data_IF_687954696912
#
_entry.id   IF_687954696912
#
_cell.length_a   1.000
_cell.length_b   1.000
_cell.length_c   1.000
_cell.angle_alpha   90.00
_cell.angle_beta   90.00
_cell.angle_gamma   90.00
#
_symmetry.space_group_name_H-M   'P 1'
#
loop_
_entity.id
_entity.type
_entity.pdbx_description
1 polymer ?
#
# COMPACT_ATOMS: atom_id res chain seq x y z
N UNK A 1 -22.93 56.61 15.76
CA UNK A 1 -22.81 55.54 16.41
C UNK A 1 -22.08 54.60 14.98
N UNK A 2 -20.92 54.38 15.26
CA UNK A 2 -20.07 53.71 14.21
C UNK A 2 -20.42 52.29 14.48
N UNK A 3 -20.62 51.40 13.29
CA UNK A 3 -21.11 50.21 13.21
C UNK A 3 -19.64 49.66 13.04
N UNK A 4 -19.18 49.01 14.11
CA UNK A 4 -17.88 48.19 14.09
C UNK A 4 -18.53 46.69 13.44
N UNK A 5 -18.36 46.31 12.21
CA UNK A 5 -18.75 45.06 11.78
C UNK A 5 -17.42 43.95 11.90
N UNK A 6 -17.13 43.48 13.10
CA UNK A 6 -16.41 42.34 13.53
C UNK A 6 -15.93 42.00 11.54
N UNK A 7 -14.25 42.33 11.73
CA UNK A 7 -13.47 41.39 10.41
C UNK A 7 -13.80 40.06 10.74
N UNK A 8 -14.42 39.74 10.17
CA UNK A 8 -14.55 37.46 10.08
C UNK A 8 -13.20 37.49 8.93
N UNK A 9 -11.99 37.09 9.77
CA UNK A 9 -10.98 36.47 9.89
C UNK A 9 -10.73 35.40 8.95
N UNK A 10 -10.31 35.34 7.20
CA UNK A 10 -10.45 34.16 6.85
C UNK A 10 -8.96 33.21 7.73
N UNK A 11 -9.41 31.61 7.32
CA UNK A 11 -8.05 30.61 8.70
C UNK A 11 -6.88 31.05 8.15
N UNK A 12 -6.11 31.24 8.48
CA UNK A 12 -4.56 30.91 8.29
C UNK A 12 -4.30 29.68 8.33
N UNK A 13 -2.91 28.89 7.35
CA UNK A 13 -2.73 28.00 7.66
C UNK A 13 -2.20 27.73 9.03
N UNK A 14 -1.32 28.76 9.60
CA UNK A 14 -0.97 28.33 10.98
C UNK A 14 -1.98 27.88 12.38
N UNK A 15 -3.18 28.23 11.68
CA UNK A 15 -4.64 27.71 12.65
C UNK A 15 -4.99 27.00 12.24
N UNK A 16 -4.96 26.24 11.36
CA UNK A 16 -5.53 24.93 10.78
C UNK A 16 -4.77 23.49 11.71
N UNK A 17 -5.26 22.86 12.37
CA UNK A 17 -5.34 21.56 12.74
C UNK A 17 -5.65 20.70 12.24
N UNK A 18 -4.60 19.61 12.16
CA UNK A 18 -4.99 18.03 11.89
C UNK A 18 -5.24 17.00 13.07
N UNK A 19 -6.17 15.91 12.95
CA UNK A 19 -6.57 15.15 13.52
C UNK A 19 -6.97 14.06 12.80
N UNK A 20 -6.37 13.06 13.09
CA UNK A 20 -6.41 11.40 12.48
C UNK A 20 -5.38 10.34 12.53
N UNK A 21 -5.68 8.94 13.11
CA UNK A 21 -4.54 8.06 12.93
C UNK A 21 -3.75 8.16 11.41
N UNK A 22 -4.86 8.27 10.50
CA UNK A 22 -4.69 7.88 9.24
C UNK A 22 -3.32 9.33 8.80
N UNK A 23 -2.73 9.52 9.82
CA UNK A 23 -1.39 10.87 9.49
C UNK A 23 -0.03 10.37 10.16
N UNK A 24 -0.34 9.14 11.30
CA UNK A 24 1.37 8.76 11.54
C UNK A 24 1.09 7.33 11.56
N UNK A 25 0.17 6.03 11.57
CA UNK A 25 0.10 4.84 10.91
C UNK A 25 -1.10 4.85 10.60
N UNK A 26 -0.93 3.50 9.99
CA UNK A 26 -1.59 2.92 9.16
C UNK A 26 -1.34 1.30 8.25
N UNK A 27 -2.73 0.15 7.75
CA UNK A 27 -2.62 -0.55 7.21
C UNK A 27 -2.73 -0.43 5.73
N UNK A 28 -2.10 -1.70 5.42
CA UNK A 28 -2.51 -1.51 3.69
C UNK A 28 -3.98 -2.11 3.40
N UNK A 29 -4.56 -1.80 2.63
CA UNK A 29 -6.08 -2.22 2.64
C UNK A 29 -7.04 -1.40 3.21
N UNK A 30 -6.68 -0.76 4.66
CA UNK A 30 -7.34 -0.39 5.40
C UNK A 30 -7.77 1.24 5.07
N UNK A 31 -8.91 2.05 5.10
CA UNK A 31 -8.72 3.51 4.77
C UNK A 31 -8.66 4.59 6.44
N UNK A 32 -7.75 4.94 5.71
CA UNK A 32 -7.05 5.58 6.61
C UNK A 32 -7.55 7.29 6.81
N UNK A 33 -8.21 7.68 7.51
CA UNK A 33 -9.04 8.96 7.66
C UNK A 33 -8.06 10.04 9.03
N UNK A 34 -8.14 11.12 7.86
CA UNK A 34 -7.77 12.01 8.86
C UNK A 34 -8.88 13.74 8.81
N UNK A 35 -9.46 14.10 9.71
CA UNK A 35 -9.89 15.54 9.67
C UNK A 35 -8.89 17.13 9.80
N UNK A 36 -9.23 17.65 9.34
CA UNK A 36 -8.50 19.10 8.81
C UNK A 36 -9.65 19.81 9.68
N UNK A 37 -9.39 20.33 10.99
CA UNK A 37 -10.00 21.42 11.51
C UNK A 37 -9.61 22.90 11.31
N UNK A 38 -10.55 23.72 11.13
CA UNK A 38 -10.58 25.35 11.44
C UNK A 38 -10.72 25.97 12.57
N UNK A 39 -9.77 27.11 12.80
CA UNK A 39 -10.29 28.16 14.09
C UNK A 39 -11.48 28.27 14.12
N UNK A 40 -12.64 28.03 15.17
CA UNK A 40 -13.94 28.17 15.28
C UNK A 40 -14.14 29.73 15.27
N UNK A 41 -13.03 30.66 15.31
CA UNK A 41 -14.09 32.18 14.71
C UNK A 41 -13.04 32.66 12.96
N UNK A 42 -13.11 31.84 11.86
CA UNK A 42 -12.46 32.32 10.79
C UNK A 42 -13.69 31.35 10.13
N UNK A 43 -14.03 32.12 8.90
CA UNK A 43 -14.53 31.33 7.56
C UNK A 43 -13.24 30.13 7.01
N UNK A 44 -13.65 29.09 7.02
CA UNK A 44 -13.22 28.10 6.62
C UNK A 44 -13.41 27.61 4.85
N UNK A 45 -12.82 27.37 4.20
CA UNK A 45 -12.92 27.40 3.06
C UNK A 45 -12.10 25.65 2.28
N UNK A 46 -13.20 24.83 2.61
CA UNK A 46 -13.14 23.50 2.17
C UNK A 46 -12.09 23.10 0.91
N UNK A 47 -12.41 24.37 -0.09
CA UNK A 47 -11.55 24.03 -1.51
C UNK A 47 -10.63 24.88 -1.55
N UNK A 48 -9.73 25.46 -0.59
CA UNK A 48 -8.60 25.64 -0.22
C UNK A 48 -7.55 24.82 0.25
N UNK A 49 -8.24 23.70 0.58
CA UNK A 49 -7.43 22.28 1.87
C UNK A 49 -6.59 21.69 0.64
N UNK A 50 -5.82 21.55 -0.01
CA UNK A 50 -5.24 21.00 -0.66
C UNK A 50 -3.90 19.77 -0.27
N UNK A 51 -3.91 18.10 -0.48
CA UNK A 51 -3.59 17.32 0.28
C UNK A 51 -2.37 16.76 -0.93
N UNK A 52 -1.36 16.83 -0.66
CA UNK A 52 -0.07 15.54 -1.48
C UNK A 52 0.01 14.54 -0.74
N UNK A 53 0.34 13.46 -1.69
CA UNK A 53 0.78 12.39 -0.87
C UNK A 53 2.65 11.74 -1.69
N UNK A 54 3.24 11.65 -1.38
CA UNK A 54 4.61 10.99 -1.47
C UNK A 54 4.64 9.74 -1.05
N UNK A 55 5.42 8.73 -1.62
CA UNK A 55 5.42 7.58 -0.68
C UNK A 55 5.45 6.49 -2.01
N UNK A 56 5.54 4.89 -1.79
CA UNK A 56 5.87 4.00 -2.63
C UNK A 56 4.83 3.88 -3.51
N UNK A 57 3.22 3.96 -3.21
CA UNK A 57 2.35 4.06 -3.97
C UNK A 57 1.30 5.56 -4.40
N UNK A 58 0.60 5.76 -5.45
CA UNK A 58 -0.62 6.52 -5.06
C UNK A 58 -2.12 6.05 -4.64
N UNK A 59 -2.30 6.66 -3.23
CA UNK A 59 -3.49 5.90 -2.54
C UNK A 59 -4.54 6.61 -3.17
N UNK A 60 -5.65 5.89 -2.93
CA UNK A 60 -7.18 6.35 -3.17
C UNK A 60 -7.55 7.32 -2.41
N UNK A 61 -7.85 8.91 -2.94
CA UNK A 61 -7.95 10.00 -1.73
C UNK A 61 -9.50 10.17 -2.12
N UNK A 62 -10.53 9.89 -0.85
CA UNK A 62 -11.56 10.54 -0.93
C UNK A 62 -11.80 11.88 -0.34
N UNK A 63 -12.43 12.49 -0.09
CA UNK A 63 -12.75 14.10 0.18
C UNK A 63 -14.15 14.62 0.71
N UNK A 64 -14.43 14.72 1.96
CA UNK A 64 -15.69 14.66 2.35
C UNK A 64 -15.49 16.22 3.45
N UNK A 65 -16.02 17.20 2.28
CA UNK A 65 -15.91 18.30 3.08
C UNK A 65 -17.49 19.02 4.12
N UNK A 66 -17.27 19.14 5.33
CA UNK A 66 -18.31 19.14 6.34
C UNK A 66 -18.31 20.64 6.51
N UNK A 67 -19.29 21.50 6.95
CA UNK A 67 -19.55 22.72 7.38
C UNK A 67 -18.63 23.19 7.95
N UNK A 68 -17.38 22.59 8.79
CA UNK A 68 -16.97 22.73 10.63
C UNK A 68 -15.57 22.36 9.99
N UNK A 69 -15.25 21.27 8.98
CA UNK A 69 -14.16 20.66 8.74
C UNK A 69 -13.71 19.80 7.52
N UNK A 70 -12.93 19.44 6.99
CA UNK A 70 -12.58 18.54 5.83
C UNK A 70 -11.81 16.94 6.52
N UNK A 71 -12.98 16.51 6.37
CA UNK A 71 -12.42 14.72 6.13
C UNK A 71 -11.52 14.75 5.19
N UNK A 72 -10.46 13.64 5.17
CA UNK A 72 -9.43 13.33 4.18
C UNK A 72 -9.72 11.54 4.37
N UNK A 73 -9.86 11.07 3.64
CA UNK A 73 -10.35 9.15 3.86
C UNK A 73 -9.04 8.83 2.48
N UNK A 74 -7.97 8.22 2.93
CA UNK A 74 -7.02 7.82 2.09
C UNK A 74 -6.93 6.16 2.16
N UNK A 75 -6.73 5.40 0.84
CA UNK A 75 -6.32 4.35 1.02
C UNK A 75 -5.01 3.40 0.58
N UNK A 76 -3.89 3.34 1.76
CA UNK A 76 -2.62 2.87 0.92
C UNK A 76 -3.09 1.33 0.38
N UNK A 77 -2.07 1.46 -1.18
CA UNK A 77 -2.38 0.08 -1.52
C UNK A 77 -0.83 -0.82 -1.52
N UNK A 78 0.19 -0.17 -0.50
CA UNK A 78 2.03 -0.65 -0.51
C UNK A 78 1.81 -0.21 1.07
N UNK A 79 2.83 -1.09 1.77
CA UNK A 79 2.97 -0.45 2.55
C UNK A 79 4.34 0.15 2.25
N UNK A 80 5.07 0.80 3.32
CA UNK A 80 6.40 1.88 3.39
C UNK A 80 5.83 3.03 4.38
N UNK A 81 6.62 4.00 3.89
CA UNK A 81 7.02 5.71 5.05
C UNK A 81 6.20 6.49 3.95
N UNK A 82 4.74 7.05 4.12
CA UNK A 82 4.21 7.95 3.23
C UNK A 82 4.39 9.22 3.62
N UNK A 83 4.81 10.51 2.92
CA UNK A 83 5.12 11.79 3.17
C UNK A 83 3.22 12.82 3.27
N UNK A 84 2.72 12.94 3.80
CA UNK A 84 1.33 13.92 3.64
C UNK A 84 1.74 15.33 3.88
N UNK A 85 1.48 15.79 2.76
CA UNK A 85 1.73 17.28 2.65
C UNK A 85 0.36 17.47 2.89
N UNK A 86 -0.07 18.54 3.84
CA UNK A 86 -1.13 19.26 4.29
C UNK A 86 -0.97 20.75 3.68
N UNK A 87 -2.09 21.54 2.97
CA UNK A 87 -1.71 23.13 2.43
C UNK A 87 -2.92 23.43 2.60
N UNK A 88 -3.30 24.68 3.08
CA UNK A 88 -4.22 25.36 3.52
C UNK A 88 -4.31 27.02 2.53
N UNK A 89 -4.57 27.37 1.71
CA UNK A 89 -4.63 28.40 0.77
C UNK A 89 -3.34 28.26 -0.13
N UNK A 90 -2.33 27.49 0.04
CA UNK A 90 -1.49 27.48 -0.65
C UNK A 90 -0.02 27.20 0.25
N UNK A 91 -0.05 27.76 1.56
CA UNK A 91 0.88 27.41 2.93
C UNK A 91 0.55 25.75 3.30
N UNK A 92 1.80 25.77 3.82
CA UNK A 92 1.83 23.96 4.53
C UNK A 92 1.40 24.61 5.65
N UNK A 93 0.88 23.87 6.41
CA UNK A 93 -0.05 23.39 8.00
C UNK A 93 1.30 23.44 8.82
N UNK A 94 1.44 23.90 10.53
CA UNK A 94 2.34 23.19 11.41
C UNK A 94 2.63 21.66 11.19
N UNK A 95 3.41 21.24 11.06
CA UNK A 95 3.38 20.03 11.05
C UNK A 95 3.64 18.68 9.76
N UNK A 96 3.09 19.73 8.81
CA UNK A 96 3.56 18.82 7.69
C UNK A 96 4.79 19.13 7.45
N UNK A 97 5.60 18.31 6.03
CA UNK A 97 5.04 16.55 6.05
C UNK A 97 5.20 16.50 7.31
N UNK A 98 3.74 15.50 7.41
CA UNK A 98 3.41 14.17 7.78
C UNK A 98 3.81 12.89 7.43
N UNK A 99 4.72 12.54 8.63
CA UNK A 99 5.47 10.52 8.61
C UNK A 99 4.03 10.09 8.72
N UNK A 100 3.58 9.35 7.90
CA UNK A 100 2.75 8.21 8.24
C UNK A 100 3.49 6.67 7.83
N UNK A 101 3.68 5.78 8.37
CA UNK A 101 4.19 4.75 8.52
C UNK A 101 2.43 3.64 8.04
N UNK A 102 3.08 3.03 7.17
CA UNK A 102 1.65 2.29 6.55
C UNK A 102 2.52 0.44 6.45
N UNK A 103 2.21 0.17 7.82
CA UNK A 103 2.16 -0.92 7.82
C UNK A 103 1.89 -2.20 6.79
N UNK A 104 2.53 -3.29 6.47
CA UNK A 104 1.68 -4.17 5.31
C UNK A 104 0.69 -5.04 5.79
N UNK A 105 -0.27 -4.68 7.23
CA UNK A 105 -0.98 -5.45 7.76
C UNK A 105 -0.79 -6.70 8.36
N UNK A 106 0.14 -6.67 8.71
CA UNK A 106 0.95 -8.00 9.70
C UNK A 106 1.08 -6.89 11.31
N UNK A 107 0.45 -7.65 12.12
CA UNK A 107 0.85 -8.30 13.35
C UNK A 107 1.40 -9.51 12.75
N UNK A 108 2.70 -9.20 13.00
CA UNK A 108 3.55 -10.45 12.06
C UNK A 108 3.57 -11.68 13.48
N UNK A 109 2.30 -11.72 14.24
CA UNK A 109 2.13 -12.94 14.57
C UNK A 109 2.58 -14.31 13.56
N UNK A 110 3.45 -15.00 14.02
CA UNK A 110 3.53 -16.10 13.27
C UNK A 110 2.68 -17.16 12.29
N UNK A 111 1.45 -16.56 12.55
CA UNK A 111 0.13 -16.99 11.83
C UNK A 111 -0.48 -16.82 10.58
N UNK A 112 -0.16 -16.15 10.43
CA UNK A 112 -0.33 -15.49 8.80
C UNK A 112 0.97 -15.51 7.67
N UNK A 113 1.89 -15.84 8.28
CA UNK A 113 2.94 -16.54 6.94
C UNK A 113 3.06 -18.22 7.06
N UNK A 114 1.87 -18.47 7.55
CA UNK A 114 1.19 -20.03 7.66
C UNK A 114 0.07 -20.21 7.04
N UNK A 115 -0.10 -18.91 5.86
CA UNK A 115 -1.63 -18.71 5.33
C UNK A 115 -1.32 -18.79 3.74
N UNK A 116 -0.12 -18.24 3.39
CA UNK A 116 0.00 -18.19 1.93
C UNK A 116 1.06 -19.67 1.76
N UNK A 117 -0.13 -20.55 0.89
CA UNK A 117 0.23 -21.95 0.33
C UNK A 117 0.35 -21.73 -0.72
N UNK A 118 1.85 -22.36 -1.44
CA UNK A 118 2.61 -22.71 -3.03
C UNK A 118 1.78 -23.83 -3.23
N UNK A 119 1.10 -24.37 -4.13
CA UNK A 119 0.80 -25.49 -4.53
C UNK A 119 0.97 -25.46 -6.71
N UNK A 120 1.38 -26.61 -6.67
CA UNK A 120 1.73 -26.83 -8.26
C UNK A 120 2.83 -27.48 -8.85
N UNK A 121 2.79 -28.49 -9.60
CA UNK A 121 3.77 -29.16 -10.11
C UNK A 121 5.41 -28.44 -10.31
N UNK A 122 5.30 -27.33 -10.50
CA UNK A 122 6.14 -26.32 -11.01
C UNK A 122 7.18 -25.95 -9.48
N UNK A 123 6.77 -26.01 -8.86
CA UNK A 123 7.41 -25.95 -7.37
C UNK A 123 8.55 -27.16 -6.97
N UNK A 124 8.28 -28.23 -7.91
CA UNK A 124 8.94 -29.32 -7.70
C UNK A 124 9.69 -29.90 -8.82
N UNK A 125 9.51 -29.70 -10.06
CA UNK A 125 9.75 -30.45 -11.57
C UNK A 125 8.74 -29.56 -12.20
N UNK A 126 9.84 -28.97 -13.65
CA UNK A 126 9.68 -27.95 -14.82
C UNK A 126 9.87 -28.85 -16.11
N UNK A 127 9.66 -28.53 -17.21
CA UNK A 127 9.86 -29.11 -18.53
C UNK A 127 10.42 -27.26 -18.79
N UNK A 128 11.89 -27.72 -20.27
CA UNK A 128 12.18 -26.66 -20.57
C UNK A 128 10.98 -26.64 -21.79
N UNK A 129 11.65 -25.36 -22.20
CA UNK A 129 9.80 -24.61 -23.51
C UNK A 129 9.35 -25.14 -23.61
N UNK A 130 8.56 -25.20 -21.81
CA UNK A 130 6.88 -25.32 -21.76
C UNK A 130 7.35 -24.33 -20.40
N UNK A 131 5.76 -23.85 -20.46
CA UNK A 131 4.99 -23.52 -19.42
C UNK A 131 4.68 -24.10 -18.20
N UNK A 132 5.32 -23.75 -17.16
CA UNK A 132 5.42 -24.41 -15.83
C UNK A 132 4.27 -23.47 -14.79
N UNK A 133 3.71 -24.20 -14.36
CA UNK A 133 2.29 -23.75 -13.38
C UNK A 133 2.60 -23.40 -11.78
N UNK A 134 2.24 -22.17 -11.13
CA UNK A 134 2.43 -22.57 -9.71
C UNK A 134 1.23 -21.93 -9.11
N UNK A 135 0.55 -22.30 -8.38
CA UNK A 135 -0.73 -21.48 -7.77
C UNK A 135 -0.11 -21.25 -6.64
N UNK A 136 -0.72 -19.79 -6.18
CA UNK A 136 -0.55 -18.90 -4.71
C UNK A 136 -1.66 -18.74 -4.39
N UNK A 137 -2.15 -19.54 -3.18
CA UNK A 137 -3.30 -19.26 -2.45
C UNK A 137 -3.10 -18.13 -1.48
N UNK A 138 -4.43 -17.77 -1.35
CA UNK A 138 -4.61 -16.59 -0.17
C UNK A 138 -4.16 -15.10 -0.26
N UNK A 139 -4.06 -14.43 -1.66
CA UNK A 139 -3.69 -13.42 -2.33
C UNK A 139 -4.53 -12.27 -1.76
N UNK A 140 -6.07 -12.56 -1.22
CA UNK A 140 -7.19 -11.86 -1.49
C UNK A 140 -7.10 -10.81 -0.60
N UNK A 141 -6.05 -10.79 0.43
CA UNK A 141 -5.87 -9.17 1.40
C UNK A 141 -4.49 -8.95 1.27
N UNK A 142 -3.79 -9.10 0.20
CA UNK A 142 -2.15 -9.15 0.61
C UNK A 142 -1.77 -8.35 -0.96
N UNK A 143 -2.39 -7.10 -1.21
CA UNK A 143 -1.74 -6.22 -2.22
C UNK A 143 -0.69 -5.59 -1.51
N UNK A 144 0.20 -6.08 -2.06
CA UNK A 144 1.74 -5.19 -2.03
C UNK A 144 2.81 -5.95 -0.93
N UNK A 145 3.86 -6.47 -1.38
CA UNK A 145 4.41 -7.04 -0.46
C UNK A 145 5.12 -8.80 -0.88
N UNK A 146 4.58 -8.89 -1.98
CA UNK A 146 5.05 -10.83 -2.97
C UNK A 146 6.12 -10.35 -3.74
N UNK A 147 7.33 -10.87 -3.21
CA UNK A 147 8.31 -11.16 -3.64
C UNK A 147 8.61 -12.04 -4.72
N UNK A 148 8.70 -12.63 -5.86
CA UNK A 148 9.29 -13.94 -6.48
C UNK A 148 10.50 -13.90 -7.24
N UNK A 149 11.20 -14.56 -6.99
CA UNK A 149 12.52 -14.81 -8.00
C UNK A 149 12.98 -15.96 -8.48
N UNK A 150 13.44 -16.25 -9.31
CA UNK A 150 14.16 -17.63 -9.94
C UNK A 150 15.31 -18.18 -10.34
N UNK A 151 16.65 -18.53 -9.53
CA UNK A 151 17.58 -18.33 -9.85
C UNK A 151 18.09 -19.85 -10.13
N UNK A 152 18.85 -20.07 -10.77
CA UNK A 152 19.67 -21.62 -11.84
C UNK A 152 20.35 -21.16 -13.05
N UNK A 153 20.55 -22.19 -13.76
CA UNK A 153 21.36 -22.04 -15.07
C UNK A 153 21.07 -21.22 -15.59
N UNK A 154 19.82 -20.93 -16.24
CA UNK A 154 19.04 -19.58 -17.08
C UNK A 154 18.89 -18.58 -16.20
N UNK A 155 18.08 -17.63 -17.37
CA UNK A 155 17.00 -16.80 -16.68
C UNK A 155 15.70 -17.32 -17.26
N UNK A 156 14.71 -17.60 -16.28
CA UNK A 156 13.34 -18.11 -16.54
C UNK A 156 12.54 -16.94 -17.05
N UNK A 157 11.48 -16.44 -18.17
CA UNK A 157 10.39 -15.93 -18.27
C UNK A 157 9.38 -16.18 -17.41
N UNK A 158 9.18 -15.03 -16.33
CA UNK A 158 8.10 -15.27 -15.77
C UNK A 158 6.66 -14.32 -16.28
N UNK A 159 5.29 -14.78 -15.37
CA UNK A 159 4.54 -14.07 -15.95
C UNK A 159 3.48 -14.64 -14.50
N UNK A 160 2.58 -13.86 -14.13
CA UNK A 160 1.33 -14.07 -13.16
C UNK A 160 0.39 -13.57 -13.82
N UNK A 161 -0.75 -14.33 -13.33
CA UNK A 161 -2.09 -14.18 -13.92
C UNK A 161 -3.07 -14.23 -12.47
N UNK A 162 -4.19 -13.49 -12.48
CA UNK A 162 -4.94 -13.04 -11.29
C UNK A 162 -6.12 -14.17 -11.58
N UNK A 163 -6.49 -15.05 -10.56
CA UNK A 163 -7.57 -15.71 -11.04
C UNK A 163 -8.82 -15.30 -10.07
N UNK A 164 -9.77 -15.92 -10.36
CA UNK A 164 -11.41 -15.56 -10.40
C UNK A 164 -11.75 -15.63 -8.35
N UNK A 165 -10.86 -16.71 -7.92
CA UNK A 165 -10.89 -17.62 -6.83
C UNK A 165 -10.15 -17.00 -5.53
N UNK A 166 -9.11 -15.82 -5.66
CA UNK A 166 -8.25 -14.91 -5.07
C UNK A 166 -7.66 -15.68 -4.88
N UNK A 167 -6.44 -16.90 -5.76
CA UNK A 167 -5.52 -16.91 -6.39
C UNK A 167 -4.91 -16.57 -7.22
N UNK A 168 -3.26 -17.08 -7.37
CA UNK A 168 -2.47 -16.08 -8.27
C UNK A 168 -1.87 -16.99 -8.64
N UNK A 169 -1.74 -17.38 -10.15
CA UNK A 169 -1.23 -18.32 -11.05
C UNK A 169 0.55 -17.77 -11.32
N UNK A 170 1.24 -17.89 -11.29
CA UNK A 170 2.81 -17.65 -11.33
C UNK A 170 3.24 -19.21 -12.29
N UNK A 171 3.65 -18.33 -13.44
CA UNK A 171 4.32 -19.46 -14.78
C UNK A 171 5.47 -19.02 -15.33
N UNK A 172 5.90 -20.00 -15.28
CA UNK A 172 7.50 -19.31 -15.96
C UNK A 172 7.60 -20.70 -16.92
N UNK A 173 8.75 -20.07 -17.82
CA UNK A 173 9.26 -20.92 -18.96
C UNK A 173 10.80 -20.96 -19.26
N UNK A 174 11.43 -22.02 -18.96
CA UNK A 174 13.27 -21.71 -18.93
C UNK A 174 13.20 -22.47 -20.45
N UNK A 175 14.53 -22.05 -20.58
CA UNK A 175 15.17 -22.68 -22.32
C UNK A 175 16.27 -23.47 -21.77
N UNK A 176 17.18 -23.60 -20.51
CA UNK A 176 18.09 -24.15 -19.74
C UNK A 176 17.76 -25.68 -18.67
N UNK A 177 17.92 -26.73 -19.17
CA UNK A 177 17.69 -27.38 -18.26
C UNK A 177 18.09 -27.75 -16.41
N UNK A 178 17.50 -27.80 -15.92
CA UNK A 178 18.79 -27.76 -14.53
C UNK A 178 17.90 -27.89 -13.62
N UNK A 179 18.96 -27.69 -12.06
CA UNK A 179 18.02 -27.38 -11.01
C UNK A 179 17.86 -25.85 -10.83
N UNK A 180 17.02 -24.98 -10.04
CA UNK A 180 16.28 -24.06 -9.86
C UNK A 180 16.24 -23.77 -8.66
N UNK A 181 16.41 -22.58 -8.16
CA UNK A 181 15.96 -22.13 -7.05
C UNK A 181 14.90 -20.93 -7.10
N UNK A 182 13.34 -21.55 -6.35
CA UNK A 182 12.59 -20.51 -6.83
C UNK A 182 12.40 -19.98 -5.06
N UNK A 183 12.24 -18.26 -5.44
CA UNK A 183 11.98 -17.73 -4.11
C UNK A 183 10.84 -17.13 -4.32
N UNK A 184 10.19 -17.54 -3.61
CA UNK A 184 8.98 -16.94 -2.93
C UNK A 184 9.12 -16.41 -1.45
N UNK A 185 8.49 -15.22 -1.66
CA UNK A 185 8.50 -14.17 -0.38
C UNK A 185 7.28 -13.13 0.05
N UNK A 186 7.05 -12.92 1.27
CA UNK A 186 6.02 -12.06 1.50
C UNK A 186 6.19 -11.13 2.17
N UNK A 187 6.59 -9.88 2.10
CA UNK A 187 6.80 -9.02 2.75
C UNK A 187 8.83 -8.89 2.90
N UNK A 188 9.64 -9.36 2.26
CA UNK A 188 10.78 -10.03 2.52
C UNK A 188 11.16 -10.93 3.28
N UNK A 189 10.05 -11.96 3.57
CA UNK A 189 9.86 -13.11 4.63
C UNK A 189 9.82 -14.26 3.61
N UNK A 190 11.02 -15.75 3.72
CA UNK A 190 10.14 -16.99 2.96
C UNK A 190 8.88 -17.09 3.20
N UNK A 191 7.66 -17.52 2.49
CA UNK A 191 6.62 -18.56 2.64
C UNK A 191 7.32 -19.84 3.21
N UNK A 192 6.03 -20.82 3.24
CA UNK A 192 6.03 -22.15 4.16
C UNK A 192 6.69 -22.98 2.90
N UNK A 193 7.63 -23.51 2.89
CA UNK A 193 8.38 -24.02 1.61
C UNK A 193 9.13 -23.71 0.80
N UNK A 194 9.38 -22.34 1.24
CA UNK A 194 10.19 -21.15 0.16
C UNK A 194 11.40 -21.31 1.20
N UNK A 195 12.71 -21.36 0.19
CA UNK A 195 13.23 -21.30 -1.36
C UNK A 195 12.37 -22.99 -2.17
N UNK A 196 12.05 -22.97 -2.82
CA UNK A 196 11.92 -24.36 -3.65
C UNK A 196 12.78 -24.81 -4.14
N UNK A 197 12.96 -26.11 -4.50
CA UNK A 197 13.82 -26.54 -5.52
C UNK A 197 13.07 -27.05 -6.81
N UNK A 198 13.60 -26.35 -7.87
CA UNK A 198 12.39 -27.23 -8.64
C UNK A 198 14.07 -27.75 -10.01
N UNK A 199 13.43 -29.01 -10.53
CA UNK A 199 13.84 -29.81 -11.46
C UNK A 199 13.31 -29.66 -12.34
N UNK A 200 14.09 -28.93 -13.46
CA UNK A 200 13.59 -28.74 -15.30
C UNK A 200 14.62 -29.88 -15.93
N UNK A 201 13.53 -30.39 -16.77
CA UNK A 201 14.33 -31.43 -17.42
C UNK A 201 13.55 -30.92 -19.29
#
# INVERSE_FOLDING_TARGET
MLFWRPQIKEASAAQVTVNGSGLSSGTVGEPCSFSIYAPSKATFAPTSCSVAFEGPSKPDIKFCSSPTHVECSWCPSLPGVYKVFVRYLGEEIPGSPFLCKIDGGLSVGRGHLRKIHCTGRGLTDGRVNRDNEVTIAEVAGVIGGLSVSMEGPGQPEMRFMKNSDNTLSLIYRTKIPGIYTLNIMFTGLHVTGSPFKVNVT
#
